data_IF_828897296721
#
_entry.id   IF_828897296721
#
_cell.length_a   1.000
_cell.length_b   1.000
_cell.length_c   1.000
_cell.angle_alpha   90.00
_cell.angle_beta   90.00
_cell.angle_gamma   90.00
#
_symmetry.space_group_name_H-M   'P 1'
#
loop_
_entity.id
_entity.type
_entity.pdbx_description
1 polymer ?
#
# COMPACT_ATOMS: atom_id res chain seq x y z
N UNK A 1 3.99 21.69 -2.14
CA UNK A 1 3.68 20.66 -3.43
C UNK A 1 5.12 20.59 -3.73
N UNK A 2 6.45 21.17 -3.94
CA UNK A 2 7.11 20.84 -4.63
C UNK A 2 8.00 19.92 -3.65
N UNK A 3 8.33 20.52 -2.25
CA UNK A 3 8.93 19.44 -1.39
C UNK A 3 7.89 18.19 -0.33
N UNK A 4 7.06 18.16 -0.81
CA UNK A 4 5.87 16.84 -1.01
C UNK A 4 6.17 15.97 -1.75
N UNK A 5 6.63 16.14 -3.01
CA UNK A 5 7.16 14.85 -4.05
C UNK A 5 8.10 14.82 -4.10
N UNK A 6 9.30 15.62 -3.46
CA UNK A 6 10.37 15.46 -3.28
C UNK A 6 10.92 14.25 -2.03
N UNK A 7 9.81 14.13 -0.90
CA UNK A 7 10.21 14.00 -0.08
C UNK A 7 9.35 12.14 -0.30
N UNK A 8 8.57 12.22 -1.03
CA UNK A 8 7.74 10.81 -2.09
C UNK A 8 9.13 9.83 -2.78
N UNK A 9 9.54 11.20 -3.58
CA UNK A 9 10.69 10.50 -4.44
C UNK A 9 11.44 9.86 -4.03
N UNK A 10 11.91 10.50 -2.61
CA UNK A 10 13.33 9.57 -1.68
C UNK A 10 12.65 8.65 -1.09
N UNK A 11 11.68 9.03 -0.70
CA UNK A 11 11.34 7.41 0.48
C UNK A 11 10.80 6.71 -0.73
N UNK A 12 10.25 6.67 -2.20
CA UNK A 12 10.49 5.58 -3.18
C UNK A 12 11.87 5.04 -3.49
N UNK A 13 12.75 5.68 -3.83
CA UNK A 13 14.25 5.05 -4.19
C UNK A 13 14.53 4.65 -2.54
N UNK A 14 14.24 4.76 -1.55
CA UNK A 14 14.47 4.11 -0.13
C UNK A 14 13.93 2.40 0.13
N UNK A 15 12.49 2.40 -0.84
CA UNK A 15 11.58 1.34 -0.26
C UNK A 15 12.30 0.29 -1.91
N UNK A 16 12.52 1.08 -2.87
CA UNK A 16 12.90 -0.02 -3.95
C UNK A 16 14.46 -0.53 -3.94
N UNK A 17 15.13 0.33 -3.31
CA UNK A 17 16.52 -0.59 -2.76
C UNK A 17 16.72 -1.79 -2.48
N UNK A 18 15.84 -2.41 -1.02
CA UNK A 18 15.85 -3.15 -0.55
C UNK A 18 15.21 -4.49 -1.55
N UNK A 19 14.12 -4.59 -2.17
CA UNK A 19 13.98 -5.37 -2.93
C UNK A 19 15.12 -5.15 -4.22
N UNK A 20 15.27 -4.46 -4.64
CA UNK A 20 16.60 -4.72 -5.68
C UNK A 20 17.87 -5.20 -5.32
N UNK A 21 18.03 -5.09 -3.89
CA UNK A 21 19.07 -5.55 -3.18
C UNK A 21 18.99 -6.82 -3.03
N UNK A 22 17.76 -7.46 -3.03
CA UNK A 22 17.54 -9.15 -2.65
C UNK A 22 17.83 -9.84 -4.66
N UNK A 23 17.08 -9.19 -5.16
CA UNK A 23 17.36 -9.09 -7.01
C UNK A 23 18.78 -9.24 -7.01
N UNK A 24 19.40 -8.46 -7.62
CA UNK A 24 20.59 -8.58 -7.40
C UNK A 24 21.84 -9.47 -6.72
N UNK A 25 21.29 -9.86 -5.88
CA UNK A 25 22.27 -10.62 -4.63
C UNK A 25 22.22 -12.02 -4.75
N UNK A 26 21.00 -12.57 -5.14
CA UNK A 26 20.45 -13.48 -5.72
C UNK A 26 20.82 -13.76 -6.64
N UNK A 27 20.36 -13.00 -8.01
CA UNK A 27 20.86 -13.34 -9.49
C UNK A 27 22.86 -13.44 -9.95
N UNK A 28 23.39 -12.43 -8.57
CA UNK A 28 24.74 -12.82 -8.78
C UNK A 28 25.24 -13.81 -7.99
N UNK A 29 24.70 -14.50 -6.70
CA UNK A 29 24.95 -15.78 -6.65
C UNK A 29 25.12 -17.06 -7.32
N UNK A 30 23.74 -16.78 -8.02
CA UNK A 30 23.41 -18.25 -8.67
C UNK A 30 24.40 -18.07 -9.86
N UNK A 31 24.99 -16.50 -10.48
CA UNK A 31 26.21 -16.55 -11.66
C UNK A 31 27.25 -17.38 -11.48
N UNK A 32 27.79 -16.92 -10.01
CA UNK A 32 28.79 -17.80 -9.11
C UNK A 32 29.12 -19.14 -8.94
N UNK A 33 28.01 -19.59 -8.89
CA UNK A 33 27.77 -21.30 -8.67
C UNK A 33 27.49 -22.09 -9.49
N UNK A 34 28.62 -22.80 -9.60
CA UNK A 34 28.71 -23.85 -11.01
C UNK A 34 28.23 -24.92 -10.88
N UNK A 35 27.79 -25.39 -9.56
CA UNK A 35 26.66 -26.26 -9.26
C UNK A 35 25.52 -25.85 -8.16
N UNK A 36 24.46 -25.46 -8.72
CA UNK A 36 23.41 -25.30 -7.36
C UNK A 36 22.24 -26.67 -7.31
N UNK A 37 22.20 -27.09 -6.77
CA UNK A 37 21.26 -28.02 -6.07
C UNK A 37 19.76 -27.59 -6.63
N UNK A 38 18.35 -28.23 -7.48
CA UNK A 38 17.58 -27.33 -7.69
C UNK A 38 16.71 -27.16 -6.56
N UNK A 39 16.35 -27.62 -5.69
CA UNK A 39 16.26 -26.88 -4.77
C UNK A 39 15.97 -25.58 -4.00
N UNK A 40 17.80 -25.47 -4.33
CA UNK A 40 18.04 -24.26 -3.67
C UNK A 40 17.66 -22.77 -5.33
N UNK A 41 18.42 -23.18 -5.76
CA UNK A 41 17.83 -22.54 -7.86
C UNK A 41 16.97 -22.35 -7.26
N UNK A 42 15.31 -23.01 -7.07
CA UNK A 42 14.24 -23.01 -7.02
C UNK A 42 13.81 -21.73 -6.02
N UNK A 43 14.18 -22.01 -4.85
CA UNK A 43 14.03 -21.23 -4.02
C UNK A 43 14.81 -19.36 -4.11
N UNK A 44 15.90 -19.51 -4.88
CA UNK A 44 16.70 -18.29 -5.35
C UNK A 44 15.53 -17.58 -6.04
N UNK A 45 15.16 -18.30 -7.25
CA UNK A 45 14.29 -17.68 -8.30
C UNK A 45 13.06 -17.41 -7.47
N UNK A 46 12.77 -17.61 -6.59
CA UNK A 46 11.28 -17.36 -5.64
C UNK A 46 11.23 -16.44 -5.07
N UNK A 47 12.40 -16.17 -4.58
CA UNK A 47 13.17 -14.66 -4.10
C UNK A 47 13.23 -13.74 -5.06
N UNK A 48 13.61 -13.94 -6.22
CA UNK A 48 13.73 -13.20 -6.88
C UNK A 48 12.60 -12.26 -7.68
N UNK A 49 11.55 -13.49 -7.93
CA UNK A 49 10.39 -12.94 -8.53
C UNK A 49 9.56 -12.25 -7.50
N UNK A 50 9.70 -12.70 -6.25
CA UNK A 50 8.51 -11.88 -5.21
C UNK A 50 9.18 -10.63 -5.56
N UNK A 51 10.40 -10.56 -5.27
CA UNK A 51 11.32 -9.18 -5.03
C UNK A 51 11.17 -8.05 -6.46
N UNK A 52 11.05 -8.55 -7.99
CA UNK A 52 10.38 -8.15 -8.87
C UNK A 52 9.08 -7.77 -8.99
N UNK A 53 8.30 -8.36 -7.85
CA UNK A 53 6.27 -7.89 -7.68
C UNK A 53 6.71 -7.00 -6.99
N UNK A 54 7.37 -6.67 -6.13
CA UNK A 54 7.73 -5.65 -5.14
C UNK A 54 8.05 -4.56 -5.52
N UNK A 55 8.98 -4.30 -6.65
CA UNK A 55 9.51 -3.33 -7.55
C UNK A 55 8.67 -2.74 -8.41
N UNK A 56 7.70 -4.00 -8.87
CA UNK A 56 6.63 -3.29 -10.04
C UNK A 56 5.48 -2.51 -9.32
N UNK A 57 5.59 -3.57 -7.87
CA UNK A 57 4.33 -2.59 -6.85
C UNK A 57 4.44 -1.01 -6.44
N UNK A 58 5.65 -0.98 -6.25
CA UNK A 58 6.26 0.26 -5.99
C UNK A 58 6.41 1.17 -7.14
N UNK A 59 6.39 1.24 -8.02
CA UNK A 59 6.55 1.43 -9.29
C UNK A 59 4.97 1.86 -9.17
N UNK A 60 4.14 1.18 -9.69
CA UNK A 60 3.12 1.56 -9.76
C UNK A 60 2.69 2.67 -8.67
N UNK A 61 2.50 2.05 -7.74
CA UNK A 61 2.62 3.52 -6.30
C UNK A 61 2.82 5.03 -7.02
N UNK A 62 3.90 4.87 -7.04
CA UNK A 62 5.37 6.09 -7.46
C UNK A 62 4.42 6.81 -9.07
N UNK A 63 4.34 5.93 -9.75
CA UNK A 63 3.36 6.62 -10.53
C UNK A 63 2.00 6.97 -10.47
N UNK A 64 0.96 6.44 -9.41
CA UNK A 64 -0.13 6.68 -9.13
C UNK A 64 -0.08 8.24 -8.37
N UNK A 65 0.95 8.31 -7.59
CA UNK A 65 1.03 9.07 -6.95
C UNK A 65 1.58 10.55 -7.67
N UNK A 66 2.74 10.26 -8.86
CA UNK A 66 2.95 11.40 -10.02
C UNK A 66 1.41 12.05 -10.52
N UNK A 67 0.61 10.90 -10.53
CA UNK A 67 -0.19 11.65 -11.19
C UNK A 67 -1.20 12.44 -10.55
N UNK A 68 -1.19 11.75 -9.29
CA UNK A 68 -2.45 12.43 -8.38
C UNK A 68 -1.74 14.12 -7.94
N UNK A 69 -0.42 14.17 -7.89
CA UNK A 69 0.31 15.27 -7.73
C UNK A 69 0.37 16.17 -8.53
N UNK A 70 0.69 15.52 -10.19
CA UNK A 70 0.18 16.55 -11.12
C UNK A 70 -1.16 16.53 -11.66
N UNK A 71 -1.81 16.59 -11.14
CA UNK A 71 -3.36 16.99 -11.61
C UNK A 71 -3.76 15.54 -12.76
N UNK A 72 -3.65 14.59 -12.89
CA UNK A 72 -3.46 14.02 -14.06
C UNK A 72 -4.24 12.67 -13.61
N UNK A 73 -4.32 12.47 -12.63
CA UNK A 73 -5.31 11.26 -11.98
C UNK A 73 -6.46 11.42 -12.71
N UNK A 74 -6.98 10.50 -13.61
CA UNK A 74 -8.63 10.33 -14.25
C UNK A 74 -8.97 8.45 -13.91
N UNK A 75 -9.57 8.95 -12.53
CA UNK A 75 -10.19 7.78 -12.02
C UNK A 75 -10.88 6.65 -12.74
N UNK A 76 -10.97 5.65 -12.58
CA UNK A 76 -12.21 4.84 -13.57
C UNK A 76 -13.44 4.18 -12.60
N UNK A 77 -14.17 5.37 -12.46
CA UNK A 77 -15.26 5.07 -11.29
C UNK A 77 -16.25 4.16 -11.78
N UNK A 78 -16.41 3.05 -10.87
CA UNK A 78 -17.28 1.81 -11.02
C UNK A 78 -17.98 2.23 -9.88
N UNK A 79 -19.82 1.44 -9.46
CA UNK A 79 -20.16 1.24 -8.48
C UNK A 79 -19.61 0.14 -8.05
N UNK A 80 -19.62 0.03 -6.99
CA UNK A 80 -19.38 -1.38 -6.19
C UNK A 80 -19.52 -1.10 -4.92
N UNK A 81 -19.62 -2.79 -4.46
CA UNK A 81 -20.04 -3.21 -2.78
C UNK A 81 -18.65 -2.79 -2.14
N UNK A 82 -18.79 -1.76 -0.53
CA UNK A 82 -17.45 -1.26 0.25
C UNK A 82 -17.17 -2.49 0.58
N UNK A 83 -17.69 -3.33 1.41
CA UNK A 83 -16.85 -4.72 1.52
C UNK A 83 -15.99 -5.43 0.59
N UNK A 84 -16.26 -5.22 -0.79
CA UNK A 84 -15.62 -5.94 -1.83
C UNK A 84 -14.07 -5.50 -2.08
N UNK A 85 -13.95 -3.97 -1.28
CA UNK A 85 -12.86 -3.26 -1.69
C UNK A 85 -11.79 -3.24 -0.33
N UNK A 86 -12.25 -4.12 0.62
CA UNK A 86 -11.41 -4.31 2.17
C UNK A 86 -10.44 -5.45 1.94
N UNK A 87 -9.76 -5.76 2.18
CA UNK A 87 -8.76 -6.86 2.26
C UNK A 87 -9.04 -7.85 2.83
N UNK A 88 -9.08 -9.31 2.02
CA UNK A 88 -9.52 -10.61 2.89
C UNK A 88 -9.50 -10.61 4.38
N UNK A 89 -10.64 -11.36 5.06
CA UNK A 89 -10.77 -11.38 6.10
C UNK A 89 -11.53 -9.71 6.88
N UNK A 90 -11.67 -8.77 6.14
CA UNK A 90 -12.67 -8.17 6.20
C UNK A 90 -14.32 -8.45 6.99
N UNK A 91 -14.93 -7.73 7.93
CA UNK A 91 -16.21 -8.22 8.48
C UNK A 91 -17.27 -6.89 8.37
N UNK A 92 -18.37 -7.36 8.26
CA UNK A 92 -19.04 -5.91 8.36
C UNK A 92 -20.07 -5.78 6.96
N UNK A 93 -20.67 -4.85 6.88
CA UNK A 93 -22.09 -4.75 5.89
C UNK A 93 -21.43 -3.07 5.10
N UNK A 94 -21.36 -3.70 3.88
CA UNK A 94 -20.61 -2.70 3.05
C UNK A 94 -22.92 -1.87 1.97
N UNK A 95 -21.88 -0.74 1.44
CA UNK A 95 -22.88 -0.44 0.68
C UNK A 95 -22.38 0.20 -0.98
N UNK A 96 -22.94 0.00 -1.80
CA UNK A 96 -22.69 0.76 -2.88
C UNK A 96 -21.99 2.06 -3.19
N UNK A 97 -20.73 2.19 -3.68
CA UNK A 97 -19.76 3.59 -3.60
C UNK A 97 -19.31 3.90 -4.98
N UNK A 98 -19.03 4.72 -5.36
CA UNK A 98 -18.51 5.20 -6.79
C UNK A 98 -16.93 5.60 -6.49
N UNK A 99 -16.27 4.64 -7.16
CA UNK A 99 -14.67 4.89 -6.52
C UNK A 99 -14.37 3.87 -8.35
N UNK A 100 -12.67 4.04 -7.63
CA UNK A 100 -11.66 3.50 -8.64
C UNK A 100 -11.65 2.19 -7.88
N UNK A 101 -11.67 0.49 -8.51
CA UNK A 101 -12.06 -0.50 -7.51
C UNK A 101 -10.74 -0.42 -6.86
N UNK A 102 -9.74 -1.19 -7.91
CA UNK A 102 -8.66 -1.55 -7.52
C UNK A 102 -7.51 -1.01 -7.03
N UNK A 103 -7.33 0.23 -7.82
CA UNK A 103 -6.74 1.58 -6.74
C UNK A 103 -7.11 1.92 -5.39
N UNK A 104 -8.12 1.82 -4.83
CA UNK A 104 -9.15 1.83 -3.56
C UNK A 104 -8.73 0.57 -2.72
N UNK A 105 -9.03 -0.20 -3.83
CA UNK A 105 -8.70 -1.91 -2.86
C UNK A 105 -7.20 -1.99 -2.51
N UNK A 106 -5.79 -1.69 -3.20
CA UNK A 106 -4.50 -1.33 -3.49
C UNK A 106 -4.26 -0.46 -2.23
N UNK A 107 -5.26 0.41 -1.81
CA UNK A 107 -5.00 1.72 -0.58
C UNK A 107 -5.38 0.83 0.58
N UNK A 108 -6.40 0.57 0.58
CA UNK A 108 -7.10 0.04 1.67
C UNK A 108 -5.60 -1.31 2.50
N UNK A 109 -5.52 -2.32 1.20
CA UNK A 109 -4.38 -3.00 1.97
C UNK A 109 -3.25 -2.42 2.24
N UNK A 110 -2.85 -1.21 1.73
CA UNK A 110 -1.47 -0.85 2.07
C UNK A 110 -1.61 -0.11 3.87
N UNK A 111 -2.90 0.58 3.78
CA UNK A 111 -3.21 0.95 5.36
C UNK A 111 -2.65 0.12 6.07
N UNK A 112 -3.92 -1.38 5.98
CA UNK A 112 -3.52 -2.12 6.91
C UNK A 112 -2.23 -3.19 6.86
N UNK A 113 -1.98 -3.29 6.06
CA UNK A 113 -0.27 -3.56 5.87
C UNK A 113 0.68 -2.67 6.77
N UNK A 114 0.41 -1.28 6.43
CA UNK A 114 1.23 0.05 7.28
C UNK A 114 1.07 -0.57 8.79
N UNK A 115 -0.38 -0.17 9.06
CA UNK A 115 -0.75 -0.59 10.51
C UNK A 115 0.04 -1.39 11.23
N UNK A 116 -0.32 -3.01 10.27
CA UNK A 116 0.13 -3.88 11.11
C UNK A 116 1.97 -3.86 11.44
N UNK A 117 2.52 -3.48 10.26
CA UNK A 117 3.79 -3.72 9.99
C UNK A 117 4.55 -2.64 11.05
N UNK A 118 4.07 -1.55 11.16
CA UNK A 118 4.88 -0.15 12.16
C UNK A 118 4.14 0.04 13.14
N UNK A 119 2.69 -0.62 13.85
CA UNK A 119 2.79 -1.20 14.84
C UNK A 119 3.06 -2.05 15.71
N UNK A 120 3.68 -3.07 14.67
CA UNK A 120 4.02 -4.72 15.51
C UNK A 120 2.38 -5.35 15.85
N UNK A 121 1.47 -5.09 15.55
CA UNK A 121 0.63 -5.68 15.83
C UNK A 121 -0.45 -6.38 14.85
N UNK A 122 -1.15 -7.72 14.91
CA UNK A 122 -2.38 -7.95 13.93
C UNK A 122 -3.73 -6.89 14.04
N UNK A 123 -3.63 -6.38 13.01
CA UNK A 123 -5.12 -5.48 12.66
C UNK A 123 -6.32 -6.26 12.14
N UNK A 124 -7.59 -5.90 12.53
CA UNK A 124 -8.64 -6.30 12.57
C UNK A 124 -9.40 -5.12 11.46
N UNK A 125 -10.45 -5.73 10.56
CA UNK A 125 -11.09 -4.40 9.60
C UNK A 125 -12.71 -4.93 9.60
N UNK A 126 -12.89 -4.29 10.16
CA UNK A 126 -14.61 -3.81 9.77
C UNK A 126 -15.11 -2.25 9.01
N UNK A 127 -15.88 -2.91 8.09
CA UNK A 127 -17.08 -2.03 6.91
C UNK A 127 -18.21 -2.03 7.63
N UNK A 128 -18.53 -0.83 7.78
CA UNK A 128 -19.72 -0.21 7.98
C UNK A 128 -20.19 0.63 7.24
N UNK A 129 -21.24 0.48 6.21
CA UNK A 129 -21.07 1.49 5.04
C UNK A 129 -20.11 1.59 4.04
N UNK A 130 -19.84 3.13 3.91
CA UNK A 130 -18.69 3.61 3.29
C UNK A 130 -17.46 3.55 4.30
N UNK A 131 -17.65 3.30 5.39
CA UNK A 131 -16.40 3.64 6.13
C UNK A 131 -16.08 2.04 6.11
N UNK A 132 -14.64 2.10 5.99
CA UNK A 132 -14.16 0.86 6.45
C UNK A 132 -12.66 1.00 7.58
N UNK A 133 -13.04 0.58 8.71
CA UNK A 133 -12.02 0.60 10.18
C UNK A 133 -10.88 -0.50 9.90
N UNK A 134 -9.78 0.08 10.57
CA UNK A 134 -8.50 -0.41 10.30
C UNK A 134 -8.41 -0.72 12.02
N UNK A 135 -8.50 -1.85 12.86
CA UNK A 135 -7.77 -1.50 14.35
C UNK A 135 -7.04 -2.40 14.70
N UNK A 136 -5.97 -2.60 15.94
CA UNK A 136 -5.95 -1.13 16.43
C UNK A 136 -4.68 -0.89 15.93
N UNK A 137 -4.67 0.52 15.96
CA UNK A 137 -3.29 1.25 15.61
C UNK A 137 -2.83 2.07 16.50
N UNK A 138 -1.33 1.45 16.36
CA UNK A 138 -0.68 2.68 17.93
C UNK A 138 -0.02 3.53 17.65
N UNK A 139 0.44 3.98 18.43
CA UNK A 139 1.06 5.84 18.55
C UNK A 139 2.31 5.64 17.15
N UNK A 140 2.86 4.38 16.99
CA UNK A 140 4.24 4.44 16.36
C UNK A 140 3.42 4.51 14.66
N UNK A 141 2.68 3.90 14.54
CA UNK A 141 1.88 3.43 12.99
C UNK A 141 1.15 4.74 12.77
N UNK A 142 0.64 5.39 13.96
CA UNK A 142 0.06 6.75 13.15
C UNK A 142 0.00 7.76 12.85
N UNK A 143 0.98 8.50 12.63
CA UNK A 143 1.39 9.34 11.74
C UNK A 143 2.12 8.70 10.48
N UNK A 144 2.05 7.21 10.06
CA UNK A 144 2.48 6.94 8.83
C UNK A 144 1.05 6.61 8.40
N UNK A 145 -0.02 6.16 9.07
CA UNK A 145 -1.10 5.64 8.15
C UNK A 145 -1.96 6.79 7.76
N UNK A 146 -2.02 8.06 8.94
CA UNK A 146 -2.44 9.15 8.90
C UNK A 146 -1.89 9.86 7.10
N UNK A 147 -0.99 9.98 7.12
CA UNK A 147 0.25 10.32 5.79
C UNK A 147 0.92 11.85 6.57
N UNK A 148 0.77 11.60 7.72
CA UNK A 148 1.50 13.00 8.40
C UNK A 148 3.29 12.74 8.58
N UNK A 149 3.73 10.98 8.40
CA UNK A 149 5.19 10.81 8.51
C UNK A 149 5.58 9.99 7.21
N UNK A 150 6.11 10.38 6.17
CA UNK A 150 6.35 9.92 4.86
C UNK A 150 7.23 8.40 4.93
N UNK A 151 7.15 7.40 6.17
CA UNK A 151 7.80 6.47 6.15
C UNK A 151 7.55 5.00 5.18
N UNK A 152 6.53 4.89 4.30
CA UNK A 152 5.35 4.05 4.09
C UNK A 152 5.09 4.45 2.69
N UNK A 153 5.82 4.14 1.70
CA UNK A 153 5.32 4.74 -0.10
C UNK A 153 3.76 4.71 0.58
N UNK A 154 3.18 2.94 0.64
CA UNK A 154 2.15 2.76 -0.15
C UNK A 154 0.88 3.46 0.92
N UNK A 155 1.24 3.70 1.91
CA UNK A 155 0.36 4.26 3.35
C UNK A 155 0.26 6.06 2.71
N UNK A 156 1.73 6.51 2.07
CA UNK A 156 1.24 7.77 1.27
C UNK A 156 0.45 8.21 0.66
N UNK A 157 0.57 6.98 -0.40
CA UNK A 157 -0.10 6.87 -1.34
C UNK A 157 -1.17 6.73 -1.29
N UNK A 158 -2.01 6.00 -0.40
CA UNK A 158 -3.32 5.76 0.13
C UNK A 158 -3.68 6.64 0.51
N UNK A 159 -3.99 7.65 1.52
CA UNK A 159 -4.06 8.54 2.09
C UNK A 159 -4.68 9.46 1.00
N UNK A 160 -3.76 9.90 -0.58
CA UNK A 160 -3.17 10.71 -1.51
C UNK A 160 -4.67 10.63 -1.98
N UNK A 161 -4.42 8.73 -2.55
CA UNK A 161 -5.90 8.41 -3.39
C UNK A 161 -7.10 8.67 -2.59
N UNK A 162 -7.41 8.60 -1.42
CA UNK A 162 -8.57 8.88 -0.74
C UNK A 162 -9.34 10.09 -0.95
N UNK A 163 -8.26 10.62 -0.48
CA UNK A 163 -8.20 12.15 -0.55
C UNK A 163 -8.74 13.19 -2.18
N UNK A 164 -8.00 12.34 -2.79
CA UNK A 164 -7.66 13.11 -4.42
C UNK A 164 -9.57 12.32 -5.07
N UNK A 165 -10.03 11.68 -4.40
CA UNK A 165 -11.32 10.95 -5.16
C UNK A 165 -12.46 11.49 -3.66
N UNK A 166 -12.09 12.32 -3.01
CA UNK A 166 -13.33 13.21 -1.94
C UNK A 166 -13.40 12.16 -0.92
N UNK A 167 -12.47 11.23 -0.66
CA UNK A 167 -12.98 10.22 0.52
C UNK A 167 -11.89 11.24 1.28
N UNK A 168 -12.61 10.34 2.84
CA UNK A 168 -11.40 11.08 4.30
C UNK A 168 -10.69 10.07 4.80
N UNK A 169 -9.52 9.90 5.41
CA UNK A 169 -8.76 9.09 6.40
C UNK A 169 -8.94 9.63 7.49
N UNK A 170 -9.16 9.33 9.26
CA UNK A 170 -9.44 9.98 10.41
C UNK A 170 -9.07 8.74 11.33
N UNK A 171 -7.81 9.59 12.64
CA UNK A 171 -7.90 8.77 13.05
C UNK A 171 -8.23 9.20 14.48
N UNK A 172 -9.23 8.21 15.01
CA UNK A 172 -9.46 8.70 16.46
C UNK A 172 -9.03 7.76 17.06
N UNK A 173 -8.20 8.06 18.34
CA UNK A 173 -7.57 7.25 19.14
C UNK A 173 -6.39 6.12 18.50
N UNK A 174 -6.91 4.87 18.93
CA UNK A 174 -6.39 3.30 18.03
C UNK A 174 -7.03 2.87 16.68
N UNK A 175 -8.33 3.71 15.97
CA UNK A 175 -9.17 3.02 15.09
C UNK A 175 -8.69 4.08 13.92
N UNK A 176 -8.02 3.56 13.07
CA UNK A 176 -7.76 4.54 11.56
C UNK A 176 -9.29 4.17 10.69
N UNK A 177 -10.11 5.07 10.40
CA UNK A 177 -11.35 4.92 9.68
C UNK A 177 -10.79 5.66 8.33
N UNK A 178 -11.26 5.34 7.19
CA UNK A 178 -11.39 5.82 5.96
C UNK A 178 -13.04 5.54 5.28
N UNK A 179 -13.00 6.65 4.99
CA UNK A 179 -15.10 7.27 4.25
C UNK A 179 -14.92 7.05 2.81
N UNK A 180 -15.21 6.04 2.24
CA UNK A 180 -15.44 6.44 0.63
C UNK A 180 -16.11 7.32 0.43
N UNK A 181 -16.10 8.07 -0.90
CA UNK A 181 -16.97 8.82 -1.40
C UNK A 181 -18.34 7.89 -1.77
N UNK A 182 -19.51 8.83 -2.06
CA UNK A 182 -21.02 7.75 -1.75
C UNK A 182 -20.82 8.40 -3.51
#
# INVERSE_FOLDING_TARGET
MADDFSRLVSLACHDLRTPLATVSGFAKTMLRMDELEDEKRDRYLGLIDTSADELAQLLDLLSLAARIEGGRYDPVVREVDSLSLAPDGATGTGVVVRVDPEPVGRALASLDRAAARHGGVTTTITVDGPRVTIEPVTADAAPIVTGESAKDLGAVVAVQLVQALGGEVALDSERLTVTLPS
#
